data_IF_291450546656
#
_entry.id   IF_291450546656
#
_cell.length_a   1.000
_cell.length_b   1.000
_cell.length_c   1.000
_cell.angle_alpha   90.00
_cell.angle_beta   90.00
_cell.angle_gamma   90.00
#
_symmetry.space_group_name_H-M   'P 1'
#
loop_
_entity.id
_entity.type
_entity.pdbx_description
1 polymer ?
#
# COMPACT_ATOMS: atom_id res chain seq x y z
N UNK A 1 22.02 -3.18 -11.67
CA UNK A 1 22.40 -2.63 -10.97
C UNK A 1 22.59 -3.01 -9.14
N UNK A 2 22.88 -4.13 -8.61
CA UNK A 2 22.21 -4.48 -7.51
C UNK A 2 22.28 -3.49 -6.46
N UNK A 3 22.59 -2.22 -6.69
CA UNK A 3 22.60 -1.36 -5.66
C UNK A 3 20.85 -0.58 -6.20
N UNK A 4 20.23 -1.44 -6.86
CA UNK A 4 18.84 -0.38 -7.20
C UNK A 4 17.50 -1.32 -6.94
N UNK A 5 17.19 -0.76 -5.64
CA UNK A 5 15.66 -1.96 -5.24
C UNK A 5 14.44 -1.06 -6.14
N UNK A 6 14.01 -2.24 -6.51
CA UNK A 6 12.38 -2.02 -7.42
C UNK A 6 11.25 -2.83 -6.67
N UNK A 7 10.77 -1.40 -6.36
CA UNK A 7 9.06 -2.07 -5.39
C UNK A 7 8.27 -1.69 -6.79
N UNK A 8 7.00 -1.96 -6.06
CA UNK A 8 6.16 -2.56 -7.57
C UNK A 8 4.65 -2.15 -6.37
N UNK A 9 4.17 -1.16 -6.89
CA UNK A 9 3.19 -0.37 -6.42
C UNK A 9 1.67 -0.82 -7.83
N UNK A 10 0.51 -1.70 -6.86
CA UNK A 10 -0.50 -1.96 -7.73
C UNK A 10 -1.70 -1.79 -7.29
N UNK A 11 -2.74 -1.26 -8.22
CA UNK A 11 -4.21 -0.86 -8.17
C UNK A 11 -5.16 -2.09 -8.91
N UNK A 12 -5.75 -2.66 -7.81
CA UNK A 12 -6.69 -3.98 -8.26
C UNK A 12 -8.38 -3.13 -8.57
N UNK A 13 -9.03 -3.33 -9.37
CA UNK A 13 -10.34 -3.33 -9.23
C UNK A 13 -11.05 -4.41 -10.00
N UNK A 14 -10.14 -4.64 -11.39
CA UNK A 14 -10.99 -5.36 -12.77
C UNK A 14 -10.17 -6.53 -13.35
N UNK A 15 -8.56 -6.23 -12.85
CA UNK A 15 -7.51 -7.19 -13.52
C UNK A 15 -6.80 -7.95 -12.19
N UNK A 16 -7.51 -8.24 -11.34
CA UNK A 16 -7.03 -8.88 -10.08
C UNK A 16 -6.56 -10.30 -10.94
N UNK A 17 -7.51 -11.22 -11.39
CA UNK A 17 -7.07 -12.70 -11.83
C UNK A 17 -5.74 -12.58 -12.25
N UNK A 18 -5.07 -12.08 -13.52
CA UNK A 18 -4.15 -11.55 -14.22
C UNK A 18 -2.88 -11.14 -13.67
N UNK A 19 -2.77 -10.33 -12.47
CA UNK A 19 -1.59 -9.91 -11.89
C UNK A 19 -1.41 -10.72 -10.49
N UNK A 20 -2.72 -10.80 -9.77
CA UNK A 20 -2.58 -11.48 -8.69
C UNK A 20 -1.99 -13.33 -9.12
N UNK A 21 -2.29 -13.67 -10.32
CA UNK A 21 -1.50 -14.77 -10.84
C UNK A 21 0.03 -14.12 -11.95
N UNK A 22 0.62 -13.42 -11.59
CA UNK A 22 1.43 -12.56 -12.29
C UNK A 22 2.50 -13.53 -11.13
N UNK A 23 3.25 -13.75 -11.66
CA UNK A 23 4.71 -14.85 -10.69
C UNK A 23 5.85 -13.24 -10.46
N UNK A 24 5.26 -12.53 -9.83
CA UNK A 24 6.26 -11.03 -9.31
C UNK A 24 7.26 -11.55 -9.04
N UNK A 25 7.61 -12.88 -8.33
CA UNK A 25 8.91 -13.27 -8.10
C UNK A 25 10.17 -13.45 -9.37
N UNK A 26 9.48 -13.61 -10.59
CA UNK A 26 9.96 -14.07 -11.66
C UNK A 26 10.72 -12.56 -12.19
N UNK A 27 9.86 -11.68 -11.92
CA UNK A 27 10.25 -10.30 -12.39
C UNK A 27 11.50 -9.60 -11.49
N UNK A 28 11.81 -10.36 -10.42
CA UNK A 28 13.02 -10.03 -9.46
C UNK A 28 12.50 -8.41 -9.02
N UNK A 29 11.54 -8.09 -8.36
CA UNK A 29 11.05 -6.86 -7.88
C UNK A 29 11.55 -7.10 -6.42
N UNK A 30 12.03 -6.11 -5.44
CA UNK A 30 12.16 -6.19 -4.24
C UNK A 30 10.69 -6.59 -3.04
N UNK A 31 9.97 -5.01 -3.71
CA UNK A 31 8.60 -5.69 -2.81
C UNK A 31 7.46 -4.98 -3.86
N UNK A 32 6.22 -5.71 -2.97
CA UNK A 32 5.16 -5.54 -3.82
C UNK A 32 4.07 -4.86 -2.80
N UNK A 33 3.44 -3.93 -3.32
CA UNK A 33 2.49 -3.16 -2.16
C UNK A 33 0.95 -3.20 -3.11
N UNK A 34 0.18 -3.62 -2.50
CA UNK A 34 -1.57 -3.21 -2.69
C UNK A 34 -2.01 -2.33 -2.87
N UNK A 35 -2.13 -1.77 -3.87
CA UNK A 35 -3.09 -0.02 -3.65
C UNK A 35 -4.20 -0.28 -3.08
N UNK A 36 -4.98 0.38 -2.46
CA UNK A 36 -6.28 0.49 -2.30
C UNK A 36 -6.70 1.69 -2.24
N UNK A 37 -6.83 1.93 -3.95
CA UNK A 37 -7.44 3.04 -4.75
C UNK A 37 -8.93 3.98 -4.31
N UNK A 38 -9.80 3.37 -3.62
CA UNK A 38 -10.57 3.91 -2.76
C UNK A 38 -11.30 2.75 -1.59
N UNK A 39 -12.35 3.78 -0.71
CA UNK A 39 -12.97 2.92 0.57
C UNK A 39 -13.86 1.57 -0.05
N UNK A 40 -14.28 1.66 -1.52
CA UNK A 40 -15.34 0.70 -1.60
C UNK A 40 -14.75 -0.87 -1.73
N UNK A 41 -13.69 -0.99 -2.19
CA UNK A 41 -12.72 -2.39 -2.00
C UNK A 41 -11.73 -2.43 -0.65
N UNK A 42 -11.95 -1.57 0.41
CA UNK A 42 -10.35 -1.25 0.94
C UNK A 42 -10.92 -2.31 1.42
N UNK A 43 -11.32 -3.39 2.34
CA UNK A 43 -11.35 -4.89 2.97
C UNK A 43 -10.45 -6.06 2.24
N UNK A 44 -10.91 -5.81 0.97
CA UNK A 44 -10.33 -6.57 -0.03
C UNK A 44 -9.05 -6.07 -0.05
N UNK A 45 -8.39 -5.30 -0.32
CA UNK A 45 -7.10 -4.95 -0.49
C UNK A 45 -6.15 -5.07 0.69
N UNK A 46 -7.10 -4.87 1.36
CA UNK A 46 -6.29 -5.18 2.82
C UNK A 46 -5.57 -6.86 2.83
N UNK A 47 -7.03 -7.75 2.40
CA UNK A 47 -6.78 -8.99 2.68
C UNK A 47 -5.38 -9.41 1.80
N UNK A 48 -5.71 -8.84 0.63
CA UNK A 48 -4.41 -9.06 -0.56
C UNK A 48 -3.26 -8.77 0.37
N UNK A 49 -3.14 -7.43 0.78
CA UNK A 49 -1.75 -6.85 1.54
C UNK A 49 -1.48 -8.02 2.74
N UNK A 50 -1.96 -7.99 3.16
CA UNK A 50 -1.85 -9.62 4.26
C UNK A 50 -0.69 -10.70 3.85
N UNK A 51 -0.73 -11.04 2.41
CA UNK A 51 0.05 -11.84 1.57
C UNK A 51 1.09 -10.97 1.30
N UNK A 52 1.47 -10.11 0.74
CA UNK A 52 2.67 -9.61 0.22
C UNK A 52 3.41 -8.69 1.22
N UNK A 53 3.77 -7.35 0.56
CA UNK A 53 5.17 -6.59 1.57
C UNK A 53 4.00 -5.31 2.26
N UNK A 54 3.04 -5.11 1.77
CA UNK A 54 2.33 -4.02 2.41
C UNK A 54 0.97 -3.98 1.56
N UNK A 55 0.15 -2.32 1.88
CA UNK A 55 -1.05 -1.39 1.43
C UNK A 55 -0.17 -0.89 0.90
N UNK A 56 -0.64 0.36 0.04
CA UNK A 56 -0.48 1.63 -0.78
C UNK A 56 -1.57 2.16 -0.31
N UNK A 57 -1.41 3.34 0.35
CA UNK A 57 -3.00 3.97 0.43
C UNK A 57 -2.57 6.21 -0.02
N UNK A 58 -3.45 6.68 0.14
CA UNK A 58 -3.26 7.89 -0.20
C UNK A 58 -3.66 8.71 1.28
N UNK A 59 -3.21 9.70 1.00
CA UNK A 59 -3.75 11.01 2.30
C UNK A 59 -5.41 10.79 2.94
N UNK A 60 -6.14 10.72 1.35
CA UNK A 60 -7.71 10.45 1.55
C UNK A 60 -7.81 9.63 2.59
N UNK A 61 -7.22 8.67 2.59
CA UNK A 61 -7.39 7.35 3.60
C UNK A 61 -6.79 6.73 4.81
N UNK A 62 -6.06 8.36 5.91
CA UNK A 62 -5.41 8.45 6.71
C UNK A 62 -6.89 7.44 7.47
N UNK A 63 -7.63 8.08 7.87
CA UNK A 63 -8.98 7.45 8.69
C UNK A 63 -9.26 6.10 8.58
N UNK A 64 -8.72 5.11 7.53
CA UNK A 64 -7.81 3.66 7.91
C UNK A 64 -6.53 3.44 8.51
N UNK A 65 -5.73 3.96 8.61
CA UNK A 65 -4.49 3.64 9.29
C UNK A 65 -4.83 3.16 10.75
N UNK A 66 -5.78 3.55 11.78
CA UNK A 66 -5.92 2.58 13.05
C UNK A 66 -6.22 1.13 12.57
N UNK A 67 -7.26 0.97 11.46
CA UNK A 67 -6.96 -0.40 11.41
C UNK A 67 -6.13 -1.04 10.29
N UNK A 68 -5.40 -0.56 9.53
CA UNK A 68 -4.32 -1.09 9.24
C UNK A 68 -2.69 -1.21 10.14
N UNK A 69 -2.48 -0.27 10.94
CA UNK A 69 -1.67 -0.37 11.92
C UNK A 69 -1.42 -1.57 13.29
N UNK A 70 -3.50 -1.88 13.45
CA UNK A 70 -3.65 -2.56 14.50
C UNK A 70 -3.54 -4.16 13.65
N UNK A 71 -3.50 -4.24 11.93
CA UNK A 71 -3.20 -5.42 11.74
C UNK A 71 -1.89 -5.76 11.75
N UNK A 72 -1.46 -6.99 12.55
CA UNK A 72 0.00 -7.07 12.31
C UNK A 72 0.14 -8.38 11.12
N UNK A 73 -0.44 -8.33 9.86
CA UNK A 73 -0.06 -9.22 8.90
C UNK A 73 0.42 -8.22 8.03
N UNK A 74 -0.03 -7.06 8.20
CA UNK A 74 0.94 -5.69 7.31
C UNK A 74 1.73 -5.53 7.51
N UNK A 75 2.73 -5.60 7.13
CA UNK A 75 4.52 -5.57 7.02
C UNK A 75 5.05 -4.29 6.93
N UNK A 76 4.40 -3.68 5.69
CA UNK A 76 4.41 -2.17 5.69
C UNK A 76 3.23 -0.83 5.11
N UNK A 77 3.64 -0.02 5.06
CA UNK A 77 2.48 1.10 4.40
C UNK A 77 3.32 2.30 3.80
N UNK A 78 2.69 1.73 2.34
CA UNK A 78 3.39 2.97 1.43
C UNK A 78 2.32 4.10 1.49
N UNK A 79 2.59 5.65 1.61
CA UNK A 79 1.81 6.59 1.75
C UNK A 79 2.52 7.24 0.24
N UNK A 80 1.39 7.84 -0.25
CA UNK A 80 1.65 8.25 -1.75
C UNK A 80 0.71 9.96 -1.74
N UNK A 81 1.09 10.95 -1.84
CA UNK A 81 -0.13 12.12 -1.65
C UNK A 81 -0.76 12.57 -2.90
N UNK A 82 -1.96 12.45 -2.48
CA UNK A 82 -3.53 12.57 -3.63
C UNK A 82 -3.33 14.25 -3.93
N UNK A 83 -2.44 14.63 -4.84
CA UNK A 83 -2.49 16.38 -5.50
C UNK A 83 -2.49 17.03 -4.19
N UNK A 84 -2.04 16.89 -2.93
CA UNK A 84 -2.04 17.42 -1.63
C UNK A 84 -0.10 18.20 -1.87
N UNK A 85 -0.02 18.76 -1.10
CA UNK A 85 1.34 19.44 -0.79
C UNK A 85 2.16 17.92 0.20
N UNK A 86 3.09 17.42 -0.45
CA UNK A 86 3.74 16.09 0.19
C UNK A 86 3.88 16.84 2.16
N UNK A 87 4.46 17.77 2.36
CA UNK A 87 4.61 18.38 3.81
C UNK A 87 3.34 18.50 4.32
N UNK A 88 2.22 18.50 4.02
CA UNK A 88 1.02 18.39 4.42
C UNK A 88 0.44 17.18 4.90
N UNK A 89 0.91 16.48 4.26
CA UNK A 89 0.75 15.03 3.91
C UNK A 89 1.59 14.32 5.44
N UNK A 90 2.56 14.43 5.15
CA UNK A 90 4.13 14.09 5.99
C UNK A 90 3.28 14.59 7.86
N UNK A 91 2.93 16.02 7.88
CA UNK A 91 2.44 16.16 9.02
C UNK A 91 1.01 15.86 9.64
N UNK A 92 0.25 15.23 8.75
CA UNK A 92 -0.89 14.57 8.95
C UNK A 92 -0.30 12.75 9.49
N UNK A 93 0.90 13.00 8.69
CA UNK A 93 1.10 11.12 8.98
C UNK A 93 1.86 10.87 10.46
N UNK A 94 2.67 11.98 11.43
CA UNK A 94 3.23 12.50 11.73
C UNK A 94 1.84 12.55 13.24
N UNK A 95 0.74 12.92 13.21
CA UNK A 95 -0.26 12.50 14.14
C UNK A 95 -0.34 11.31 14.33
N UNK A 96 -0.34 10.00 13.98
CA UNK A 96 -0.37 8.83 13.91
C UNK A 96 0.59 7.92 14.14
N UNK A 97 1.78 8.78 14.42
CA UNK A 97 3.09 7.89 14.79
C UNK A 97 3.71 8.88 16.48
N UNK A 98 2.63 9.57 16.94
CA UNK A 98 2.86 10.16 18.33
C UNK A 98 1.58 9.26 19.34
N UNK A 99 2.39 8.11 19.59
CA UNK A 99 2.31 7.31 21.00
C UNK A 99 3.04 7.76 22.35
#
# INVERSE_FOLDING_TARGET
>A
NPKVSFDLCHHNPYWAKKYFAADWPKWNVDRVFIQAYNDKNFTKEVDYAETYDGIAITDKQFHRLPEIVANNKIKAILVFPDRTNPEDVASKLKQFYVK
#
